data_IF_701511031478
#
_entry.id   IF_701511031478
#
_cell.length_a   1.000
_cell.length_b   1.000
_cell.length_c   1.000
_cell.angle_alpha   90.00
_cell.angle_beta   90.00
_cell.angle_gamma   90.00
#
_symmetry.space_group_name_H-M   'P 1'
#
loop_
_entity.id
_entity.type
_entity.pdbx_description
1 polymer ?
#
# COMPACT_ATOMS: atom_id res chain seq x y z
N UNK A 1 21.64 23.82 -7.42
CA UNK A 1 21.90 22.51 -7.18
C UNK A 1 20.62 21.94 -6.38
N UNK A 2 19.91 22.36 -5.36
CA UNK A 2 19.14 21.92 -4.33
C UNK A 2 17.87 21.54 -4.83
N UNK A 3 17.17 22.15 -5.70
CA UNK A 3 16.09 22.07 -6.44
C UNK A 3 16.05 20.93 -7.51
N UNK A 4 17.35 20.98 -8.56
CA UNK A 4 17.40 20.15 -9.57
C UNK A 4 17.99 18.70 -9.00
N UNK A 5 18.26 18.56 -7.58
CA UNK A 5 18.46 17.33 -7.24
C UNK A 5 16.91 16.76 -6.36
N UNK A 6 16.31 17.98 -5.96
CA UNK A 6 14.98 17.13 -5.47
C UNK A 6 13.78 16.67 -6.53
N UNK A 7 14.15 17.47 -7.95
CA UNK A 7 13.75 16.88 -9.08
C UNK A 7 13.98 15.85 -9.79
N UNK A 8 15.21 15.42 -9.53
CA UNK A 8 16.12 14.20 -10.04
C UNK A 8 15.66 12.83 -9.36
N UNK A 9 15.71 13.10 -7.91
CA UNK A 9 15.08 12.25 -7.29
C UNK A 9 13.92 12.05 -7.06
N UNK A 10 12.59 12.61 -7.26
CA UNK A 10 11.22 12.42 -7.69
C UNK A 10 10.91 12.37 -8.52
N UNK A 11 11.63 12.12 -9.55
CA UNK A 11 11.73 11.64 -10.89
C UNK A 11 11.90 10.17 -11.04
N UNK A 12 12.96 9.79 -10.35
CA UNK A 12 13.59 8.40 -10.19
C UNK A 12 12.97 7.48 -9.29
N UNK A 13 12.20 8.37 -8.32
CA UNK A 13 11.35 7.85 -7.32
C UNK A 13 10.28 7.14 -7.95
N UNK A 14 9.48 7.97 -8.46
CA UNK A 14 8.27 7.73 -9.79
C UNK A 14 8.35 6.78 -11.05
N UNK A 15 9.83 6.82 -11.14
CA UNK A 15 10.13 5.38 -12.14
C UNK A 15 9.91 4.12 -11.96
N UNK A 16 10.25 4.03 -10.65
CA UNK A 16 10.54 2.90 -9.52
C UNK A 16 9.45 2.49 -9.18
N UNK A 17 8.35 3.32 -8.67
CA UNK A 17 7.41 2.98 -8.39
C UNK A 17 6.62 2.37 -9.21
N UNK A 18 6.38 2.90 -10.32
CA UNK A 18 5.96 2.61 -11.72
C UNK A 18 6.21 1.06 -11.97
N UNK A 19 7.45 0.46 -11.71
CA UNK A 19 7.43 -0.54 -11.65
C UNK A 19 7.19 -1.64 -10.70
N UNK A 20 7.18 -1.30 -9.61
CA UNK A 20 6.69 -1.99 -8.18
C UNK A 20 5.62 -3.11 -8.58
N UNK A 21 5.59 -3.86 -8.03
CA UNK A 21 4.44 -5.40 -8.10
C UNK A 21 4.21 -5.22 -6.62
N UNK A 22 3.31 -3.92 -6.31
CA UNK A 22 2.78 -4.22 -4.97
C UNK A 22 3.04 -3.46 -3.78
N UNK A 23 1.83 -3.49 -3.03
CA UNK A 23 2.19 -2.83 -1.89
C UNK A 23 3.73 -2.52 -0.93
N UNK A 24 4.00 -3.50 -0.28
CA UNK A 24 5.27 -3.86 0.14
C UNK A 24 6.14 -3.66 -0.36
N UNK A 25 6.43 -3.69 -1.89
CA UNK A 25 7.81 -3.90 -2.50
C UNK A 25 7.72 -1.97 -2.91
N UNK A 26 6.45 -1.38 -2.92
CA UNK A 26 6.21 0.67 -3.26
C UNK A 26 6.74 0.92 -1.76
N UNK A 27 6.38 0.53 -0.61
CA UNK A 27 6.87 1.11 1.07
C UNK A 27 8.50 0.90 0.83
N UNK A 28 8.92 -0.68 0.25
CA UNK A 28 10.43 -0.43 0.53
C UNK A 28 11.26 0.16 -0.66
N UNK A 29 10.71 0.74 -1.34
CA UNK A 29 11.05 1.52 -2.43
C UNK A 29 11.19 2.88 -1.88
N UNK A 30 9.93 3.13 -1.49
CA UNK A 30 9.87 4.66 -1.00
C UNK A 30 11.00 4.46 0.29
N UNK A 31 11.01 4.05 1.25
CA UNK A 31 11.82 4.30 2.82
C UNK A 31 13.18 4.12 2.52
N UNK A 32 13.28 3.31 1.06
CA UNK A 32 15.32 3.19 0.72
C UNK A 32 15.34 4.75 0.30
N UNK A 33 14.42 5.40 -0.90
CA UNK A 33 14.33 6.65 -1.05
C UNK A 33 14.77 8.02 -0.15
N UNK A 34 13.57 7.78 0.98
CA UNK A 34 13.90 8.85 1.78
C UNK A 34 14.85 8.65 2.70
N UNK A 35 15.51 7.36 3.36
CA UNK A 35 16.68 6.52 3.63
C UNK A 35 17.69 8.15 2.96
N UNK A 36 17.83 7.77 1.62
CA UNK A 36 18.82 7.73 0.81
C UNK A 36 18.98 9.75 0.88
N UNK A 37 17.87 10.39 0.86
CA UNK A 37 17.56 11.67 0.77
C UNK A 37 17.93 12.29 2.25
N UNK A 38 17.24 11.84 3.30
CA UNK A 38 17.37 12.40 4.30
C UNK A 38 18.15 12.18 5.22
N UNK A 39 18.96 10.99 4.44
CA UNK A 39 20.60 10.34 5.27
C UNK A 39 19.82 10.39 6.81
N UNK A 40 18.76 9.44 7.00
CA UNK A 40 17.98 9.69 8.39
C UNK A 40 17.47 8.02 8.57
N UNK A 41 17.26 7.66 9.68
CA UNK A 41 16.51 5.97 9.58
C UNK A 41 15.13 6.23 9.52
N UNK A 42 14.27 5.54 8.77
CA UNK A 42 12.92 5.27 8.71
C UNK A 42 12.55 3.55 8.70
N UNK A 43 11.35 4.05 10.12
CA UNK A 43 10.43 3.42 10.45
C UNK A 43 9.71 2.70 9.26
N UNK A 44 8.84 1.62 8.87
CA UNK A 44 7.57 1.40 7.89
C UNK A 44 7.04 0.46 8.44
N UNK A 45 5.30 0.86 8.18
CA UNK A 45 4.25 0.18 8.50
C UNK A 45 3.19 -0.26 8.11
N UNK A 46 3.27 -1.22 6.80
CA UNK A 46 2.23 -1.84 6.03
C UNK A 46 0.73 -2.39 6.41
N UNK A 47 -0.12 -1.14 5.71
CA UNK A 47 -1.74 -2.15 6.22
C UNK A 47 -1.96 -2.88 5.40
N UNK A 48 -2.14 -4.30 6.16
CA UNK A 48 -2.41 -5.51 5.14
C UNK A 48 -4.16 -5.77 6.03
N UNK A 49 -4.89 -6.61 5.06
CA UNK A 49 -5.96 -6.82 5.58
C UNK A 49 -6.59 -5.86 6.49
N UNK A 50 -6.43 -4.87 6.71
CA UNK A 50 -7.20 -3.95 7.94
C UNK A 50 -6.16 -3.84 8.54
N UNK A 51 -5.59 -4.07 9.10
CA UNK A 51 -4.54 -3.83 10.40
C UNK A 51 -2.90 -3.41 9.75
N UNK A 52 -2.40 -2.57 11.13
CA UNK A 52 -1.62 -2.61 10.78
C UNK A 52 0.49 -3.82 11.01
N UNK A 53 1.25 -3.92 10.18
CA UNK A 53 1.96 -4.93 9.98
C UNK A 53 2.89 -4.50 11.24
N UNK A 54 4.10 -4.92 11.72
CA UNK A 54 5.15 -4.72 12.27
C UNK A 54 5.89 -4.40 11.49
N UNK A 55 6.34 -3.02 12.67
CA UNK A 55 7.37 -2.58 12.17
C UNK A 55 8.87 -2.97 11.13
N UNK A 56 9.09 -2.36 10.12
CA UNK A 56 10.50 -2.50 9.45
C UNK A 56 11.08 -1.58 9.60
N UNK A 57 12.33 -1.88 9.58
CA UNK A 57 13.70 -0.50 10.03
C UNK A 57 14.49 -0.41 8.60
N UNK A 58 14.33 0.49 7.85
CA UNK A 58 15.45 1.02 6.70
C UNK A 58 16.31 2.12 7.79
N UNK A 59 17.83 1.34 7.83
CA UNK A 59 18.84 2.04 9.01
C UNK A 59 19.80 2.53 7.63
N UNK A 60 20.67 3.33 8.06
CA UNK A 60 22.12 3.83 7.93
C UNK A 60 22.89 2.98 8.36
N UNK A 61 22.87 2.89 9.27
CA UNK A 61 24.09 2.03 10.21
C UNK A 61 23.17 1.11 10.97
N UNK A 62 23.70 -0.21 10.80
CA UNK A 62 22.96 -1.77 11.59
C UNK A 62 22.62 -1.24 13.20
N UNK A 63 23.40 -0.27 13.78
CA UNK A 63 23.69 0.03 15.50
C UNK A 63 22.81 0.53 15.91
N UNK A 64 22.35 1.99 15.19
CA UNK A 64 21.69 2.61 15.96
C UNK A 64 19.53 1.87 15.78
N UNK A 65 19.40 0.61 15.53
CA UNK A 65 18.43 0.30 15.14
C UNK A 65 17.37 -0.59 16.41
N UNK A 66 18.14 -0.72 17.39
CA UNK A 66 17.78 -1.67 18.53
C UNK A 66 16.40 -0.54 19.62
N UNK A 67 16.12 0.68 19.47
CA UNK A 67 15.52 1.25 20.29
C UNK A 67 14.37 2.08 19.84
N UNK A 68 14.18 1.70 18.39
CA UNK A 68 13.12 2.41 17.35
C UNK A 68 11.66 2.31 17.48
N UNK A 69 12.00 0.25 17.06
CA UNK A 69 10.83 -0.48 16.82
C UNK A 69 10.22 -1.30 18.09
N UNK A 70 10.56 -0.16 18.92
CA UNK A 70 9.49 -0.84 20.46
C UNK A 70 7.82 -0.64 20.59
N UNK A 71 7.25 -1.34 21.77
CA UNK A 71 6.05 -1.75 21.59
C UNK A 71 5.19 -0.04 22.19
N UNK A 72 5.70 0.65 22.51
CA UNK A 72 5.32 2.09 22.50
C UNK A 72 5.22 2.92 21.38
N UNK A 73 6.16 2.84 20.42
CA UNK A 73 6.17 3.27 19.02
C UNK A 73 5.61 2.61 18.45
N UNK A 74 5.00 1.64 18.19
CA UNK A 74 4.35 1.24 17.31
C UNK A 74 2.44 0.81 17.77
N UNK A 75 2.65 1.26 19.30
CA UNK A 75 1.49 2.14 19.59
C UNK A 75 1.01 3.71 19.41
N UNK A 76 1.69 4.35 18.54
CA UNK A 76 1.36 5.31 17.96
C UNK A 76 1.79 5.39 16.60
N UNK A 77 2.73 4.33 15.70
CA UNK A 77 1.97 3.98 14.70
C UNK A 77 0.60 3.71 14.50
N UNK A 78 0.11 2.87 15.12
CA UNK A 78 -0.95 2.24 15.17
C UNK A 78 -2.30 3.44 15.43
N UNK A 79 -1.70 4.67 16.16
CA UNK A 79 -2.81 5.57 16.49
C UNK A 79 -2.84 6.18 14.74
N UNK A 80 -2.09 6.95 14.79
CA UNK A 80 -1.42 7.54 13.53
C UNK A 80 -2.65 6.90 12.19
N UNK A 81 -2.46 5.70 12.04
CA UNK A 81 -3.49 4.77 11.46
C UNK A 81 -5.31 4.95 11.82
N UNK A 82 -5.42 4.76 12.65
CA UNK A 82 -6.61 4.76 13.16
C UNK A 82 -7.29 5.80 12.85
N UNK A 83 -6.05 7.19 13.35
CA UNK A 83 -7.02 9.01 13.35
C UNK A 83 -6.74 9.61 12.23
N UNK A 84 -5.31 8.82 11.24
CA UNK A 84 -5.86 9.90 10.11
C UNK A 84 -4.46 11.18 10.30
N UNK A 85 -3.74 10.89 11.35
CA UNK A 85 -3.13 12.47 11.69
C UNK A 85 -1.97 12.20 11.95
N UNK A 86 -1.12 12.88 11.85
CA UNK A 86 0.24 12.97 12.14
C UNK A 86 0.73 12.59 13.79
N UNK A 87 1.56 12.28 14.19
CA UNK A 87 2.06 11.99 15.83
C UNK A 87 3.06 11.54 16.37
N UNK A 88 3.41 11.74 17.07
CA UNK A 88 4.77 11.26 17.64
C UNK A 88 5.80 12.93 17.66
N UNK A 89 7.02 12.79 17.78
CA UNK A 89 7.93 13.59 17.85
C UNK A 89 7.39 15.20 17.34
N UNK A 90 7.73 16.05 17.98
CA UNK A 90 7.04 17.50 17.50
C UNK A 90 5.66 17.47 16.89
N UNK A 91 5.18 16.68 17.55
CA UNK A 91 3.62 17.25 17.51
C UNK A 91 3.00 17.10 18.76
N UNK A 92 1.56 17.28 18.77
CA UNK A 92 0.68 17.77 19.68
C UNK A 92 0.65 16.16 20.39
N UNK A 93 0.67 15.02 19.89
CA UNK A 93 -0.03 13.95 19.52
C UNK A 93 1.16 13.02 20.48
N UNK A 94 1.41 12.87 21.78
CA UNK A 94 2.66 11.65 21.97
C UNK A 94 4.10 12.26 21.82
N UNK A 95 4.24 13.50 21.91
CA UNK A 95 5.04 14.32 21.70
C UNK A 95 6.11 13.90 22.33
N UNK A 96 6.55 12.94 23.47
CA UNK A 96 7.38 11.90 23.85
C UNK A 96 7.96 10.76 23.05
N UNK A 97 7.28 10.44 22.12
CA UNK A 97 7.51 9.56 21.31
C UNK A 97 8.93 9.74 20.71
N UNK A 98 9.81 8.73 20.23
CA UNK A 98 11.15 8.99 19.23
C UNK A 98 10.86 9.19 18.01
N UNK A 99 9.73 8.90 17.36
CA UNK A 99 9.93 9.33 16.01
C UNK A 99 8.83 10.40 15.45
N UNK A 100 8.88 11.09 14.54
CA UNK A 100 7.07 11.55 13.75
C UNK A 100 7.03 10.36 13.14
N UNK A 101 6.05 10.70 13.37
CA UNK A 101 5.13 9.38 12.38
C UNK A 101 3.64 9.98 11.23
N UNK A 102 3.37 9.28 10.07
CA UNK A 102 3.01 10.28 9.07
C UNK A 102 1.97 8.93 8.54
N UNK A 103 0.59 9.03 8.06
CA UNK A 103 0.31 7.87 7.02
C UNK A 103 0.38 8.21 5.99
N UNK A 104 0.28 7.35 5.25
CA UNK A 104 0.46 7.16 3.76
C UNK A 104 -0.88 6.85 3.34
N UNK A 105 -1.76 8.33 2.73
CA UNK A 105 -2.94 8.28 2.43
C UNK A 105 -3.50 8.90 1.03
N UNK A 106 -4.46 7.72 0.75
CA UNK A 106 -5.44 7.77 -0.86
C UNK A 106 -6.34 8.05 -0.44
N UNK A 107 -6.86 9.42 -0.88
CA UNK A 107 -8.35 9.63 -0.21
C UNK A 107 -8.94 9.15 1.13
N UNK A 108 -9.75 8.50 1.05
CA UNK A 108 -9.97 7.79 2.80
C UNK A 108 -9.17 6.88 3.25
N UNK A 109 -8.86 5.98 2.16
CA UNK A 109 -7.40 4.64 2.36
C UNK A 109 -6.16 5.06 3.23
N UNK A 110 -6.14 4.19 3.84
CA UNK A 110 -4.59 4.46 4.62
C UNK A 110 -3.96 3.11 4.55
N UNK A 111 -2.91 3.11 3.26
CA UNK A 111 -2.02 2.42 3.30
C UNK A 111 -0.59 2.28 3.97
N UNK A 112 -0.31 2.89 4.62
CA UNK A 112 0.86 2.62 6.03
C UNK A 112 1.10 3.84 6.63
N UNK A 113 2.12 3.50 7.70
CA UNK A 113 2.70 4.48 7.83
C UNK A 113 4.00 4.82 7.98
N UNK A 114 4.64 5.68 7.79
CA UNK A 114 6.37 5.85 8.13
C UNK A 114 6.50 6.69 9.36
N UNK A 115 7.05 6.27 9.84
CA UNK A 115 8.15 7.17 10.85
C UNK A 115 9.56 7.47 10.60
N UNK A 116 9.71 9.23 11.47
CA UNK A 116 11.29 9.36 11.52
C UNK A 116 11.81 9.59 12.83
N UNK A 117 12.76 9.11 12.91
CA UNK A 117 13.21 9.24 14.81
C UNK A 117 13.57 10.90 14.44
N UNK A 118 13.42 11.37 15.34
CA UNK A 118 13.41 12.60 15.72
C UNK A 118 14.91 12.92 16.81
N UNK A 119 15.44 11.77 17.07
CA UNK A 119 16.17 12.26 18.43
C UNK A 119 17.49 12.98 18.29
N UNK A 120 18.09 13.41 17.24
CA UNK A 120 19.13 13.93 17.09
C UNK A 120 18.82 16.00 16.57
N UNK A 121 17.90 15.89 15.65
CA UNK A 121 17.38 16.98 14.95
C UNK A 121 15.91 16.49 14.50
N UNK A 122 15.66 17.69 14.58
CA UNK A 122 14.17 18.05 13.68
C UNK A 122 14.49 18.06 12.47
N UNK A 123 13.26 17.25 11.69
CA UNK A 123 13.42 18.42 10.27
C UNK A 123 13.25 19.36 10.22
N UNK A 124 14.14 19.99 8.90
CA UNK A 124 14.12 21.28 8.49
C UNK A 124 12.89 21.47 7.65
N UNK A 125 12.22 22.29 6.97
CA UNK A 125 11.65 22.63 6.27
C UNK A 125 11.70 22.33 4.60
N UNK A 126 12.71 22.22 4.21
CA UNK A 126 12.85 21.06 3.04
C UNK A 126 12.96 19.79 2.48
N UNK A 127 13.70 18.99 4.34
CA UNK A 127 13.69 17.93 4.84
C UNK A 127 11.99 17.36 4.86
N UNK A 128 11.37 18.51 5.15
CA UNK A 128 9.55 18.15 5.49
C UNK A 128 9.08 17.85 4.28
N UNK A 129 9.58 18.91 3.50
CA UNK A 129 8.58 19.16 2.29
C UNK A 129 9.32 17.82 1.49
N UNK A 130 10.42 17.66 1.22
CA UNK A 130 10.65 16.30 0.47
C UNK A 130 10.19 14.90 0.69
N UNK A 131 9.55 14.94 2.21
CA UNK A 131 9.17 13.66 3.14
C UNK A 131 7.78 13.28 2.31
N UNK A 132 6.71 14.62 2.57
CA UNK A 132 5.52 14.89 2.43
C UNK A 132 5.56 14.60 0.80
N UNK A 133 6.26 14.86 -0.11
CA UNK A 133 6.17 15.09 -1.97
C UNK A 133 6.29 13.51 -1.64
N UNK A 134 7.53 12.92 -1.26
CA UNK A 134 7.85 11.22 -1.33
C UNK A 134 6.92 10.08 -0.79
N UNK A 135 5.97 10.79 0.29
CA UNK A 135 5.03 10.11 0.85
C UNK A 135 3.65 10.24 -0.21
N UNK A 136 3.48 11.24 -0.89
CA UNK A 136 2.29 11.43 -1.55
C UNK A 136 2.13 10.76 -2.96
N UNK A 137 3.53 10.49 -3.49
CA UNK A 137 4.02 9.68 -4.57
C UNK A 137 3.58 8.37 -4.26
N UNK A 138 4.56 7.92 -3.26
CA UNK A 138 3.97 6.54 -2.43
C UNK A 138 2.08 6.28 -2.07
N UNK A 139 1.79 7.31 -1.80
CA UNK A 139 0.32 6.98 -1.85
C UNK A 139 -0.32 6.83 -3.30
N UNK A 140 -0.06 7.92 -3.70
CA UNK A 140 -0.43 7.14 -5.63
C UNK A 140 -0.15 5.90 -6.47
N UNK A 141 1.13 5.44 -5.77
CA UNK A 141 1.39 4.44 -6.31
C UNK A 141 0.59 3.26 -5.57
N UNK A 142 0.41 2.94 -3.97
CA UNK A 142 -0.39 2.19 -3.51
C UNK A 142 -2.08 2.47 -4.07
N UNK A 143 -2.59 2.74 -4.55
CA UNK A 143 -3.95 3.47 -4.61
C UNK A 143 -3.64 3.02 -6.11
N UNK A 144 -2.50 3.02 -7.24
CA UNK A 144 -3.07 2.38 -8.24
C UNK A 144 -2.83 1.01 -8.28
N UNK A 145 -2.17 0.55 -7.54
CA UNK A 145 -1.65 -0.67 -7.59
C UNK A 145 -3.09 -1.69 -7.06
N UNK A 146 -3.52 -1.05 -5.69
CA UNK A 146 -4.86 -1.66 -5.74
C UNK A 146 -5.85 -1.83 -6.27
N UNK A 147 -6.14 -0.68 -7.10
CA UNK A 147 -7.27 -0.24 -8.37
C UNK A 147 -6.68 -1.44 -9.10
N UNK A 148 -5.16 -1.55 -9.81
CA UNK A 148 -5.17 -2.55 -10.91
C UNK A 148 -5.74 -4.07 -10.35
N UNK A 149 -5.11 -4.05 -8.83
CA UNK A 149 -5.68 -5.62 -8.21
C UNK A 149 -7.45 -5.80 -8.32
N UNK A 150 -7.70 -4.78 -8.21
CA UNK A 150 -9.40 -4.86 -7.66
C UNK A 150 -10.11 -5.34 -9.66
N UNK A 151 -9.69 -4.40 -10.24
CA UNK A 151 -9.93 -4.78 -12.01
C UNK A 151 -9.71 -6.15 -11.84
N UNK A 152 -8.59 -6.64 -12.19
CA UNK A 152 -8.52 -7.77 -12.55
C UNK A 152 -9.19 -8.95 -11.49
N UNK A 153 -9.19 -8.77 -10.74
CA UNK A 153 -10.02 -9.73 -9.34
C UNK A 153 -11.36 -9.64 -10.19
N UNK A 154 -11.80 -8.58 -10.50
CA UNK A 154 -13.06 -8.49 -11.26
C UNK A 154 -13.23 -9.06 -12.63
N UNK A 155 -12.38 -8.64 -13.78
CA UNK A 155 -12.30 -9.36 -14.95
C UNK A 155 -12.86 -10.84 -14.54
N UNK A 156 -11.39 -11.32 -13.41
CA UNK A 156 -11.56 -12.62 -13.58
C UNK A 156 -12.88 -13.69 -13.06
N UNK A 157 -13.51 -12.89 -12.24
CA UNK A 157 -14.97 -13.20 -11.73
C UNK A 157 -16.20 -12.71 -12.88
N UNK A 158 -15.95 -11.66 -13.64
CA UNK A 158 -17.07 -12.09 -14.74
C UNK A 158 -16.42 -12.99 -15.54
N UNK A 159 -15.35 -13.60 -16.05
CA UNK A 159 -14.83 -14.07 -16.76
C UNK A 159 -15.41 -15.60 -16.92
N UNK A 160 -15.19 -16.33 -15.16
CA UNK A 160 -16.08 -16.94 -14.34
C UNK A 160 -17.81 -16.90 -14.50
N UNK A 161 -18.38 -16.01 -14.19
CA UNK A 161 -19.48 -16.34 -14.52
C UNK A 161 -20.11 -16.29 -16.11
N UNK A 162 -19.49 -15.87 -16.83
CA UNK A 162 -19.62 -15.81 -18.35
C UNK A 162 -19.84 -17.46 -18.74
N UNK A 163 -18.29 -18.44 -17.97
CA UNK A 163 -18.13 -19.31 -18.24
C UNK A 163 -19.30 -20.43 -17.82
N UNK A 164 -19.62 -20.34 -16.62
CA UNK A 164 -20.65 -20.57 -15.82
C UNK A 164 -21.83 -20.78 -16.94
N UNK A 165 -22.29 -19.93 -17.39
CA UNK A 165 -23.12 -19.17 -17.93
C UNK A 165 -23.41 -20.10 -19.54
N UNK A 166 -22.58 -19.82 -19.80
CA UNK A 166 -22.41 -20.87 -21.26
C UNK A 166 -22.26 -22.17 -21.16
N UNK A 167 -21.23 -22.56 -20.04
CA UNK A 167 -21.66 -24.03 -19.54
C UNK A 167 -22.77 -24.99 -19.27
N UNK A 168 -24.06 -23.87 -18.57
CA UNK A 168 -25.39 -24.26 -18.17
C UNK A 168 -26.40 -24.46 -19.46
N UNK A 169 -26.00 -23.13 -20.29
CA UNK A 169 -26.53 -23.28 -21.50
C UNK A 169 -26.14 -24.55 -22.35
N UNK A 170 -24.91 -24.77 -22.74
CA UNK A 170 -24.57 -26.16 -23.47
C UNK A 170 -25.55 -27.39 -22.54
N UNK A 171 -25.21 -27.41 -21.94
CA UNK A 171 -26.09 -28.96 -20.88
C UNK A 171 -27.18 -28.31 -20.93
N UNK A 172 -27.95 -27.37 -20.78
CA UNK A 172 -29.62 -27.58 -21.42
C UNK A 172 -29.97 -27.72 -22.65
N UNK A 173 -29.27 -27.37 -23.97
CA UNK A 173 -29.37 -27.48 -25.07
C UNK A 173 -29.23 -29.01 -24.93
N UNK A 174 -28.20 -30.00 -24.40
CA UNK A 174 -27.86 -31.26 -24.90
C UNK A 174 -28.68 -31.92 -24.01
N UNK A 175 -29.43 -31.30 -23.10
CA UNK A 175 -30.49 -31.90 -22.72
C UNK A 175 -31.82 -32.05 -23.12
N UNK A 176 -32.23 -30.98 -24.12
CA UNK A 176 -33.56 -31.00 -24.46
C UNK A 176 -33.63 -31.87 -26.15
N UNK A 177 -32.42 -32.03 -26.34
CA UNK A 177 -32.25 -32.66 -27.31
C UNK A 177 -32.96 -34.33 -27.47
N UNK A 178 -32.30 -35.20 -26.55
CA UNK A 178 -32.89 -36.29 -26.21
C UNK A 178 -34.06 -36.25 -25.67
N UNK A 179 -34.82 -35.48 -24.35
CA UNK A 179 -36.17 -35.00 -24.17
C UNK A 179 -36.97 -34.68 -25.08
N UNK A 180 -36.66 -33.95 -26.24
CA UNK A 180 -37.78 -33.94 -27.19
C UNK A 180 -37.99 -34.97 -28.08
N UNK A 181 -37.37 -35.70 -27.98
CA UNK A 181 -36.96 -37.08 -29.18
C UNK A 181 -38.01 -38.49 -28.24
N UNK A 182 -37.67 -38.63 -26.70
CA UNK A 182 -38.18 -39.17 -26.10
C UNK A 182 -39.91 -38.71 -26.56
N UNK A 183 -40.65 -37.49 -26.10
CA UNK A 183 -41.40 -36.94 -25.90
C UNK A 183 -42.39 -37.13 -27.39
N UNK A 184 -41.50 -37.35 -28.57
CA UNK A 184 -41.62 -37.45 -29.68
C UNK A 184 -42.15 -38.65 -30.03
N UNK A 185 -41.33 -39.66 -29.33
CA UNK A 185 -41.99 -41.03 -29.46
C UNK A 185 -42.91 -41.73 -28.54
N UNK A 186 -42.74 -41.07 -27.86
CA UNK A 186 -44.50 -41.24 -26.58
C UNK A 186 -45.55 -40.85 -27.41
N UNK A 187 -45.54 -39.85 -28.36
CA UNK A 187 -46.72 -39.24 -29.04
C UNK A 187 -47.41 -40.00 -30.42
N UNK A 188 -46.18 -40.61 -30.71
CA UNK A 188 -46.37 -42.17 -31.98
C UNK A 188 -47.07 -43.36 -31.16
N UNK A 189 -47.35 -43.52 -30.33
CA UNK A 189 -47.57 -44.73 -29.46
C UNK A 189 -49.26 -44.42 -29.28
#
# INVERSE_FOLDING_TARGET
>A
AQLAFRTQVLFDTDCLLQKAKGGTEILDITCTQLLRLLNRNITAYVVENGNLSDGKLFSVEKESAKNILTPEEQGVARWVYENRQRAGASTHHFPQAKCLYLAIRGGDNVYGVIGIPMQKETLDYFEYSILLSVINECALAMENAQNAMEKEKNAVLAKNEQMRADLLRAISHDLRTPLCSISGNADML
#
